data_IF_682265435185
#
_entry.id   IF_682265435185
#
_cell.length_a   1.000
_cell.length_b   1.000
_cell.length_c   1.000
_cell.angle_alpha   90.00
_cell.angle_beta   90.00
_cell.angle_gamma   90.00
#
_symmetry.space_group_name_H-M   'P 1'
#
loop_
_entity.id
_entity.type
_entity.pdbx_description
1 polymer ?
#
# COMPACT_ATOMS: atom_id res chain seq x y z
N UNK A 1 24.79 27.47 14.87
CA UNK A 1 25.58 27.05 13.45
C UNK A 1 24.58 26.39 12.43
N UNK A 2 24.26 27.27 11.90
CA UNK A 2 23.51 26.85 10.56
C UNK A 2 24.36 25.78 9.80
N UNK A 3 23.77 24.68 9.23
CA UNK A 3 24.01 23.18 8.58
C UNK A 3 24.14 23.83 7.03
N UNK A 4 24.75 23.09 6.89
CA UNK A 4 25.05 23.49 5.68
C UNK A 4 23.97 23.08 4.86
N UNK A 5 23.03 23.73 3.60
CA UNK A 5 21.67 23.11 2.82
C UNK A 5 22.17 21.90 2.36
N UNK A 6 23.33 21.70 1.78
CA UNK A 6 23.96 20.68 0.95
C UNK A 6 23.58 18.80 1.81
N UNK A 7 24.80 19.11 2.66
CA UNK A 7 24.50 18.14 4.37
C UNK A 7 22.33 17.84 4.37
N UNK A 8 21.40 18.30 4.73
CA UNK A 8 20.68 18.57 4.55
C UNK A 8 19.40 17.77 3.84
N UNK A 9 19.99 18.48 2.29
CA UNK A 9 19.54 17.56 1.19
C UNK A 9 20.00 16.08 1.28
N UNK A 10 21.36 16.00 1.01
CA UNK A 10 22.01 14.46 0.96
C UNK A 10 21.40 13.61 2.02
N UNK A 11 21.72 14.21 3.65
CA UNK A 11 21.07 13.75 4.98
C UNK A 11 19.32 12.79 4.25
N UNK A 12 18.76 13.34 3.38
CA UNK A 12 17.20 12.45 3.41
C UNK A 12 17.53 11.39 2.73
N UNK A 13 18.50 11.45 1.87
CA UNK A 13 18.58 9.99 1.32
C UNK A 13 18.38 8.53 2.11
N UNK A 14 19.85 8.86 3.14
CA UNK A 14 19.50 7.95 4.31
C UNK A 14 18.33 7.72 4.66
N UNK A 15 17.45 8.71 5.08
CA UNK A 15 15.94 8.76 5.86
C UNK A 15 15.18 9.60 4.76
N UNK A 16 14.44 8.86 4.04
CA UNK A 16 13.67 9.48 3.19
C UNK A 16 12.55 10.25 3.98
N UNK A 17 12.42 9.64 5.31
CA UNK A 17 11.00 10.37 6.52
C UNK A 17 11.77 11.77 7.12
N UNK A 18 12.46 11.87 6.49
CA UNK A 18 13.36 13.46 6.69
C UNK A 18 13.53 14.27 5.80
N UNK A 19 12.41 14.24 4.86
CA UNK A 19 12.05 15.14 3.89
C UNK A 19 10.96 16.65 4.40
N UNK A 20 9.89 16.40 5.23
CA UNK A 20 9.69 17.84 6.04
C UNK A 20 10.33 18.60 6.83
N UNK A 21 11.52 18.12 7.62
CA UNK A 21 12.54 18.93 8.43
C UNK A 21 13.68 19.53 7.41
N UNK A 22 13.93 18.78 6.17
CA UNK A 22 14.99 19.15 5.39
C UNK A 22 14.30 20.44 4.41
N UNK A 23 12.54 20.54 4.70
CA UNK A 23 11.81 21.65 3.72
C UNK A 23 11.78 22.53 4.72
N UNK A 24 11.43 22.49 5.93
CA UNK A 24 11.47 23.23 7.16
C UNK A 24 12.94 23.99 7.20
N UNK A 25 14.20 22.91 7.19
CA UNK A 25 15.77 24.35 7.37
C UNK A 25 15.56 24.54 5.87
N UNK A 26 15.35 23.91 4.93
CA UNK A 26 15.27 25.02 3.59
C UNK A 26 14.80 26.28 3.39
N UNK A 27 13.39 26.06 4.41
CA UNK A 27 12.29 27.11 4.16
C UNK A 27 13.19 28.27 5.77
N UNK A 28 13.82 28.02 6.31
CA UNK A 28 14.50 28.60 7.13
C UNK A 28 15.98 29.38 6.29
N UNK A 29 16.95 29.09 6.13
CA UNK A 29 17.96 28.99 5.23
C UNK A 29 17.22 30.16 3.66
N UNK A 30 16.32 30.23 3.14
CA UNK A 30 15.56 30.91 2.44
C UNK A 30 14.89 32.14 2.97
N UNK A 31 14.51 32.12 4.43
CA UNK A 31 13.81 33.02 5.34
C UNK A 31 12.17 32.87 4.11
N UNK A 32 11.57 32.05 3.98
CA UNK A 32 10.29 31.52 3.82
C UNK A 32 9.25 31.20 4.81
N UNK A 33 8.13 31.19 4.51
CA UNK A 33 7.19 30.63 5.30
C UNK A 33 7.19 29.54 5.87
N UNK A 34 7.46 28.60 4.09
CA UNK A 34 7.50 26.86 4.37
C UNK A 34 7.78 26.44 3.05
N UNK A 35 8.41 25.19 3.27
CA UNK A 35 8.74 24.43 2.24
C UNK A 35 7.74 23.43 1.45
N UNK A 36 7.52 23.09 0.07
CA UNK A 36 6.55 21.94 -0.04
C UNK A 36 7.54 21.12 -1.36
N UNK A 37 6.94 19.91 -0.88
CA UNK A 37 7.49 18.76 -2.34
C UNK A 37 6.28 18.12 -2.33
N UNK A 38 5.52 18.17 -3.93
CA UNK A 38 4.22 17.53 -4.38
C UNK A 38 4.81 17.28 -6.00
N UNK A 39 3.60 16.07 -5.95
CA UNK A 39 2.84 15.91 -7.35
C UNK A 39 1.42 15.66 -7.24
N UNK A 40 1.22 16.70 -8.37
CA UNK A 40 -0.40 16.92 -8.22
C UNK A 40 -0.31 16.42 -9.93
N UNK A 41 -1.99 15.57 -10.11
CA UNK A 41 -2.77 15.20 -11.02
C UNK A 41 -3.57 16.47 -11.46
N UNK A 42 -3.23 17.04 -12.36
CA UNK A 42 -3.93 17.89 -13.46
C UNK A 42 -5.19 17.36 -13.94
N UNK A 43 -5.35 16.38 -13.88
CA UNK A 43 -6.38 15.32 -14.98
C UNK A 43 -7.74 15.39 -13.82
N UNK A 44 -8.84 15.75 -13.99
CA UNK A 44 -10.05 15.53 -12.85
C UNK A 44 -10.37 14.26 -12.97
N UNK A 45 -10.54 13.87 -11.40
CA UNK A 45 -10.92 12.22 -11.00
C UNK A 45 -9.70 11.30 -11.15
N UNK A 46 -8.85 11.44 -11.42
CA UNK A 46 -7.57 10.68 -10.79
C UNK A 46 -7.09 10.94 -9.09
N UNK A 47 -6.16 9.69 -8.78
CA UNK A 47 -6.03 10.12 -7.43
C UNK A 47 -5.48 11.25 -7.15
N UNK A 48 -5.50 12.07 -5.56
CA UNK A 48 -5.17 13.01 -5.25
C UNK A 48 -3.52 13.11 -5.27
N UNK A 49 -2.94 13.82 -5.41
CA UNK A 49 -1.74 14.34 -5.50
C UNK A 49 -0.76 14.08 -4.20
N UNK A 50 0.39 13.66 -4.03
CA UNK A 50 1.07 13.64 -2.78
C UNK A 50 1.85 14.59 -2.58
N UNK A 51 1.72 15.09 -1.53
CA UNK A 51 2.27 16.54 -0.72
C UNK A 51 3.22 16.02 0.72
N UNK A 52 4.29 16.37 0.54
CA UNK A 52 5.56 16.47 1.40
C UNK A 52 5.23 18.47 1.89
N UNK A 53 5.04 18.74 3.25
CA UNK A 53 5.36 20.02 4.06
C UNK A 53 6.54 20.35 4.71
N UNK A 54 7.14 21.33 4.45
CA UNK A 54 7.67 21.57 5.87
C UNK A 54 7.58 23.04 6.53
N UNK A 55 6.74 23.33 7.44
CA UNK A 55 6.05 24.23 8.59
C UNK A 55 5.12 24.72 7.75
N UNK A 56 4.13 24.41 6.65
CA UNK A 56 2.82 24.56 6.57
C UNK A 56 1.50 24.02 7.09
N UNK A 57 0.14 24.39 6.98
CA UNK A 57 -0.56 24.19 7.34
C UNK A 57 -1.73 23.35 7.14
N UNK A 58 -1.54 21.99 7.73
CA UNK A 58 -1.84 20.70 7.44
C UNK A 58 -3.39 20.70 7.14
N UNK A 59 -3.98 21.88 7.46
CA UNK A 59 -5.62 22.17 7.10
C UNK A 59 -5.39 22.79 5.49
N UNK A 60 -4.69 23.86 5.28
CA UNK A 60 -4.49 24.61 4.15
C UNK A 60 -4.04 23.22 3.05
N UNK A 61 -2.87 22.79 3.37
CA UNK A 61 -2.33 21.74 2.81
C UNK A 61 -3.38 20.21 2.19
N UNK A 62 -4.34 19.70 2.95
CA UNK A 62 -5.50 19.42 2.54
C UNK A 62 -6.49 20.02 1.74
N UNK A 63 -7.00 21.06 1.98
CA UNK A 63 -7.74 21.98 0.88
C UNK A 63 -7.00 21.71 -0.35
N UNK A 64 -5.93 22.04 -0.40
CA UNK A 64 -4.94 22.14 -1.69
C UNK A 64 -5.14 21.08 -2.15
N UNK A 65 -4.93 19.53 -1.62
CA UNK A 65 -4.37 18.72 -2.23
C UNK A 65 -6.07 17.48 -2.38
N UNK A 66 -7.26 18.26 -1.94
CA UNK A 66 -8.57 17.45 -1.83
C UNK A 66 -9.00 18.46 -3.00
N UNK A 67 -9.38 19.90 -3.21
CA UNK A 67 -9.99 20.57 -3.66
C UNK A 67 -9.35 21.86 -4.71
N UNK A 68 -7.98 22.26 -4.26
CA UNK A 68 -7.77 23.30 -5.36
C UNK A 68 -6.33 22.97 -6.10
N UNK A 69 -6.03 21.12 -6.52
CA UNK A 69 -5.31 20.49 -6.86
C UNK A 69 -4.61 21.69 -8.72
N UNK A 70 -5.87 21.91 -9.23
CA UNK A 70 -6.20 22.86 -10.24
C UNK A 70 -6.53 24.39 -10.26
N UNK A 71 -5.52 25.05 -9.60
CA UNK A 71 -5.16 26.59 -9.45
C UNK A 71 -4.42 27.36 -10.55
N UNK A 72 -4.48 28.31 -10.29
CA UNK A 72 -3.90 29.48 -11.25
C UNK A 72 -2.15 29.16 -11.16
N UNK A 73 -1.55 28.52 -10.45
CA UNK A 73 -0.37 28.50 -9.48
C UNK A 73 0.20 27.70 -10.31
N UNK A 74 -0.41 25.99 -10.02
CA UNK A 74 -0.55 24.55 -10.41
C UNK A 74 -0.29 24.96 -12.25
N UNK A 75 -1.11 25.75 -12.77
CA UNK A 75 -1.12 25.73 -14.84
C UNK A 75 0.17 26.47 -14.91
N UNK A 76 0.56 28.02 -13.98
CA UNK A 76 1.84 28.44 -14.44
C UNK A 76 2.81 27.19 -14.40
N UNK A 77 2.85 26.43 -13.31
CA UNK A 77 3.68 25.70 -13.07
C UNK A 77 3.99 24.98 -13.98
N UNK A 78 2.97 23.93 -14.72
CA UNK A 78 2.98 22.93 -15.68
C UNK A 78 3.19 23.25 -17.14
N UNK A 79 3.29 24.74 -17.16
CA UNK A 79 4.13 25.09 -18.55
C UNK A 79 5.55 25.95 -18.35
N UNK A 80 6.08 25.34 -17.00
CA UNK A 80 7.54 26.24 -16.75
C UNK A 80 8.47 24.98 -17.34
N UNK A 81 9.73 25.14 -17.59
CA UNK A 81 10.67 24.41 -18.34
C UNK A 81 11.06 23.99 -16.95
N UNK A 82 11.64 22.14 -17.10
CA UNK A 82 11.57 21.79 -15.87
C UNK A 82 13.24 22.27 -15.74
N UNK A 83 13.36 21.62 -13.59
CA UNK A 83 14.66 22.26 -13.11
C UNK A 83 14.93 23.62 -13.58
N UNK A 84 13.88 24.88 -13.89
CA UNK A 84 14.60 26.04 -13.95
C UNK A 84 13.27 26.41 -12.91
N UNK A 85 13.81 27.43 -11.75
CA UNK A 85 13.29 28.20 -11.21
C UNK A 85 12.50 29.42 -11.53
N UNK A 86 11.10 29.19 -11.20
CA UNK A 86 9.98 30.28 -11.48
C UNK A 86 9.42 31.40 -9.83
N UNK A 87 9.39 32.21 -10.45
CA UNK A 87 8.75 33.06 -9.47
C UNK A 87 6.87 32.69 -10.09
N UNK A 88 5.67 32.38 -9.00
CA UNK A 88 4.92 32.23 -10.06
C UNK A 88 3.87 33.22 -9.63
N UNK A 89 3.99 34.18 -8.78
CA UNK A 89 3.24 35.06 -8.97
C UNK A 89 3.53 36.55 -10.05
N UNK A 90 4.80 36.28 -10.68
CA UNK A 90 4.93 36.99 -11.83
C UNK A 90 4.25 36.59 -13.22
N UNK A 91 3.91 35.09 -13.08
CA UNK A 91 3.21 34.20 -14.25
C UNK A 91 1.79 33.92 -13.98
N UNK A 92 1.15 34.86 -12.29
CA UNK A 92 -0.36 34.36 -12.80
C UNK A 92 -0.83 35.90 -12.38
N UNK A 93 -2.28 36.33 -12.85
CA UNK A 93 -2.21 37.45 -12.52
C UNK A 93 -3.06 37.35 -11.32
N UNK A 94 -2.22 38.38 -9.98
CA UNK A 94 -2.21 38.49 -8.69
C UNK A 94 -3.78 38.90 -8.45
N UNK A 95 -4.52 40.03 -9.39
CA UNK A 95 -5.77 40.53 -8.43
C UNK A 95 -6.93 39.41 -8.80
N UNK A 96 -6.98 38.53 -10.15
CA UNK A 96 -7.63 37.99 -9.97
C UNK A 96 -7.38 36.76 -9.26
N UNK A 97 -5.77 36.21 -8.60
CA UNK A 97 -5.79 35.18 -7.74
C UNK A 97 -6.45 35.54 -6.30
N UNK A 98 -6.15 36.40 -6.12
CA UNK A 98 -7.20 37.13 -5.20
C UNK A 98 -8.63 36.90 -4.87
N UNK A 99 -9.43 36.97 -6.07
CA UNK A 99 -10.82 36.64 -5.88
C UNK A 99 -11.02 35.23 -6.11
N UNK A 100 -10.22 34.11 -6.16
CA UNK A 100 -10.16 32.61 -6.02
C UNK A 100 -10.45 31.81 -4.98
N UNK A 101 -11.34 31.17 -4.64
CA UNK A 101 -11.11 30.13 -3.59
C UNK A 101 -10.20 29.17 -2.90
N UNK A 102 -9.09 28.85 -3.79
CA UNK A 102 -8.08 28.91 -3.41
C UNK A 102 -7.14 29.54 -2.85
N UNK A 103 -7.00 30.95 -3.27
CA UNK A 103 -6.50 32.22 -2.21
C UNK A 103 -6.83 32.41 -1.18
N UNK A 104 -8.47 32.43 -0.87
CA UNK A 104 -9.24 31.83 0.10
C UNK A 104 -8.77 30.83 1.39
N UNK A 105 -8.80 29.92 0.69
CA UNK A 105 -9.06 28.97 1.05
C UNK A 105 -7.42 27.85 1.94
N UNK A 106 -6.23 28.53 1.08
CA UNK A 106 -4.81 27.99 0.66
C UNK A 106 -3.50 29.35 1.61
N UNK A 107 -4.09 30.12 0.29
CA UNK A 107 -2.69 31.09 0.07
C UNK A 107 -2.86 32.32 1.67
N UNK A 108 -3.74 32.79 1.56
CA UNK A 108 -4.36 33.93 2.80
C UNK A 108 -4.28 32.68 4.30
N UNK A 109 -4.91 32.18 4.85
CA UNK A 109 -5.19 31.94 6.05
C UNK A 109 -3.22 31.52 6.68
N UNK A 110 -2.58 31.13 5.88
CA UNK A 110 -0.68 31.42 6.00
C UNK A 110 -0.64 32.43 5.41
N UNK A 111 -0.99 33.45 4.91
CA UNK A 111 -0.30 34.75 4.37
C UNK A 111 0.82 35.00 3.62
N UNK A 112 0.65 34.00 2.39
CA UNK A 112 1.57 33.46 1.34
C UNK A 112 1.17 34.10 0.07
N UNK A 113 2.11 35.28 -0.27
CA UNK A 113 1.61 36.07 -0.71
C UNK A 113 2.69 35.80 -2.52
N UNK A 114 3.92 35.02 -1.91
CA UNK A 114 3.93 34.65 -3.63
C UNK A 114 4.66 33.37 -3.30
N UNK A 115 4.97 32.63 -4.59
CA UNK A 115 5.66 31.28 -4.39
C UNK A 115 7.05 31.34 -5.18
N UNK A 116 8.48 30.90 -4.90
CA UNK A 116 9.11 30.08 -5.59
C UNK A 116 9.02 28.56 -5.92
N UNK A 117 9.14 28.44 -7.35
CA UNK A 117 9.09 27.06 -7.37
C UNK A 117 9.82 26.23 -8.97
N UNK A 118 10.28 25.48 -8.72
CA UNK A 118 10.41 24.54 -10.01
C UNK A 118 9.84 23.02 -10.24
N UNK A 119 9.85 22.45 -11.08
CA UNK A 119 9.31 21.04 -11.59
C UNK A 119 10.49 20.06 -11.65
N UNK A 120 10.54 18.85 -11.08
CA UNK A 120 11.90 17.83 -11.55
C UNK A 120 10.93 16.38 -12.27
N UNK A 121 11.73 16.05 -12.98
CA UNK A 121 11.53 15.14 -14.31
C UNK A 121 10.54 13.96 -13.32
N UNK A 122 11.50 13.21 -12.56
CA UNK A 122 10.74 12.21 -11.63
C UNK A 122 9.63 12.01 -11.37
N UNK A 123 9.04 13.41 -11.16
CA UNK A 123 7.60 13.88 -10.59
C UNK A 123 6.58 14.32 -11.33
N UNK A 124 7.40 14.28 -12.70
CA UNK A 124 6.12 14.72 -13.67
C UNK A 124 5.53 13.38 -14.52
N UNK A 125 5.08 12.56 -13.67
CA UNK A 125 4.53 11.18 -13.91
C UNK A 125 3.08 11.21 -14.28
N UNK A 126 2.83 10.11 -14.79
CA UNK A 126 1.59 10.01 -15.45
C UNK A 126 0.35 10.87 -15.14
N UNK A 127 0.80 11.91 -16.18
CA UNK A 127 -0.39 13.42 -16.29
C UNK A 127 0.20 14.43 -15.24
N UNK A 128 0.74 13.74 -14.08
CA UNK A 128 0.96 14.89 -13.21
C UNK A 128 2.48 15.88 -13.00
N UNK A 129 2.20 16.70 -12.40
CA UNK A 129 3.37 17.67 -12.23
C UNK A 129 3.83 17.66 -11.13
N UNK A 130 4.91 18.06 -11.22
CA UNK A 130 5.42 17.89 -9.69
C UNK A 130 7.00 18.84 -9.08
N UNK A 131 7.14 18.88 -8.26
CA UNK A 131 8.63 19.74 -7.64
C UNK A 131 8.25 20.18 -6.62
N UNK A 132 9.34 21.08 -6.26
CA UNK A 132 9.36 21.92 -4.83
C UNK A 132 9.05 23.16 -5.10
N UNK A 133 8.55 23.94 -4.00
CA UNK A 133 8.16 25.17 -3.40
C UNK A 133 8.13 25.62 -2.60
N UNK A 134 8.29 27.11 -2.53
CA UNK A 134 9.57 27.74 -1.17
C UNK A 134 8.57 28.89 -1.23
N UNK A 135 7.66 29.46 0.04
CA UNK A 135 6.67 29.88 0.26
C UNK A 135 6.63 31.43 0.37
N UNK A 136 6.44 32.52 0.16
CA UNK A 136 6.94 33.77 0.60
C UNK A 136 5.84 34.67 1.76
N UNK A 137 5.68 35.48 2.40
CA UNK A 137 4.92 36.28 2.68
C UNK A 137 5.33 37.98 2.02
N UNK A 138 4.34 38.93 2.00
CA UNK A 138 4.12 40.14 1.92
C UNK A 138 5.68 40.67 1.84
N UNK A 139 5.89 40.79 3.36
CA UNK A 139 7.26 41.57 4.31
C UNK A 139 8.59 40.57 3.88
N UNK A 140 8.38 39.65 3.27
CA UNK A 140 9.60 39.31 1.97
C UNK A 140 9.96 38.99 0.86
N UNK A 141 9.37 39.79 0.16
CA UNK A 141 9.12 40.00 -0.88
C UNK A 141 10.47 40.60 -2.04
N UNK A 142 11.31 41.24 -1.06
CA UNK A 142 12.37 41.86 -1.50
C UNK A 142 13.67 41.01 -1.31
N UNK A 143 13.73 39.83 -1.05
CA UNK A 143 14.50 38.43 -0.82
C UNK A 143 14.15 37.44 -1.90
N UNK A 144 12.81 37.78 -2.76
CA UNK A 144 12.79 36.28 -3.17
C UNK A 144 13.68 36.18 -4.93
N UNK A 145 14.40 37.80 -5.02
CA UNK A 145 15.41 37.97 -6.03
C UNK A 145 16.65 36.91 -5.96
N UNK A 146 17.05 37.25 -4.62
CA UNK A 146 18.33 36.65 -4.62
C UNK A 146 18.19 35.26 -3.76
N UNK A 147 16.74 35.00 -3.20
CA UNK A 147 16.69 33.29 -3.08
C UNK A 147 16.57 32.36 -4.82
N UNK A 148 16.09 33.28 -5.50
CA UNK A 148 15.63 32.76 -7.02
C UNK A 148 17.01 32.13 -7.51
N UNK A 149 17.96 32.69 -7.33
CA UNK A 149 19.45 32.71 -7.83
C UNK A 149 19.93 31.23 -6.68
N UNK A 150 20.00 31.45 -5.69
CA UNK A 150 20.18 30.62 -4.06
C UNK A 150 19.38 29.21 -4.57
N UNK A 151 17.73 29.23 -5.14
CA UNK A 151 17.22 28.08 -5.16
C UNK A 151 17.73 27.55 -6.33
N UNK A 152 18.28 28.12 -7.76
CA UNK A 152 18.51 27.73 -8.95
C UNK A 152 19.81 27.00 -8.63
N UNK A 153 21.12 27.61 -7.70
CA UNK A 153 21.84 26.56 -7.52
C UNK A 153 21.72 25.14 -6.44
N UNK A 154 20.64 25.06 -5.86
CA UNK A 154 20.48 23.84 -5.13
C UNK A 154 19.35 22.77 -5.84
N UNK A 155 19.09 23.49 -6.97
CA UNK A 155 17.85 22.27 -7.71
C UNK A 155 18.58 21.08 -8.18
N UNK A 156 20.16 21.04 -8.99
CA UNK A 156 20.45 19.79 -9.05
C UNK A 156 20.73 19.26 -7.64
N UNK A 157 21.24 19.70 -6.55
CA UNK A 157 21.17 18.62 -5.48
C UNK A 157 20.08 18.03 -4.76
N UNK A 158 18.58 19.23 -4.76
CA UNK A 158 17.61 18.63 -4.43
C UNK A 158 17.34 17.38 -5.73
N UNK A 159 17.20 17.42 -6.82
CA UNK A 159 16.87 16.31 -7.75
C UNK A 159 17.66 15.43 -7.54
N UNK A 160 18.77 15.19 -7.33
CA UNK A 160 19.50 14.02 -7.07
C UNK A 160 19.46 13.22 -6.09
N UNK A 161 19.05 13.80 -5.06
CA UNK A 161 18.60 13.40 -3.55
C UNK A 161 17.34 12.78 -3.72
N UNK A 162 16.13 13.27 -4.13
CA UNK A 162 15.15 13.04 -4.63
C UNK A 162 15.09 11.62 -5.32
N UNK A 163 15.84 11.69 -6.37
CA UNK A 163 16.37 10.62 -7.42
C UNK A 163 16.81 9.48 -6.85
N UNK A 164 17.32 9.37 -5.71
CA UNK A 164 18.47 8.70 -5.09
C UNK A 164 17.42 8.06 -3.60
N UNK A 165 16.20 8.98 -3.30
CA UNK A 165 15.12 8.45 -2.22
C UNK A 165 14.15 7.77 -2.96
N UNK A 166 13.68 7.91 -4.25
CA UNK A 166 12.94 6.94 -5.09
C UNK A 166 13.50 5.99 -5.44
N UNK A 167 14.95 5.76 -5.75
CA UNK A 167 15.15 4.54 -6.10
C UNK A 167 15.89 3.46 -4.89
N UNK A 168 16.26 4.17 -3.69
CA UNK A 168 16.08 3.27 -2.36
C UNK A 168 14.59 2.53 -2.02
N UNK A 169 13.99 3.03 -2.12
CA UNK A 169 12.38 2.88 -2.20
C UNK A 169 11.82 0.66 -2.24
N UNK A 170 12.29 0.77 -3.65
CA UNK A 170 12.45 -0.88 -3.33
C UNK A 170 13.51 -1.74 -2.91
N UNK A 171 14.42 -0.75 -2.27
CA UNK A 171 15.73 -1.75 -1.51
C UNK A 171 15.41 -1.43 -0.21
N UNK A 172 14.93 -0.74 0.81
CA UNK A 172 14.21 -0.62 1.55
C UNK A 172 13.16 -1.34 2.44
N UNK A 173 12.62 -1.19 1.59
CA UNK A 173 10.70 -2.14 1.41
C UNK A 173 10.82 -3.69 1.71
N UNK A 174 12.33 -4.15 1.92
CA UNK A 174 12.09 -5.92 2.08
C UNK A 174 11.14 -6.48 1.10
N UNK A 175 11.12 -6.31 -0.20
CA UNK A 175 10.42 -7.17 -0.85
C UNK A 175 10.31 -8.77 -1.04
N UNK A 176 11.86 -8.88 -0.67
CA UNK A 176 11.93 -10.25 -0.77
C UNK A 176 11.70 -11.09 0.98
N UNK A 177 11.52 -9.91 1.86
CA UNK A 177 11.31 -10.32 3.03
C UNK A 177 9.50 -10.42 3.15
N UNK A 178 8.83 -9.99 2.60
CA UNK A 178 7.05 -9.63 2.14
C UNK A 178 7.00 -10.50 1.53
N UNK A 179 7.78 -11.28 0.54
CA UNK A 179 7.52 -12.25 -0.85
C UNK A 179 7.38 -13.66 0.07
N UNK A 180 8.84 -13.85 1.16
CA UNK A 180 8.47 -15.02 1.88
C UNK A 180 7.31 -14.94 3.00
N UNK A 181 6.92 -14.09 3.74
CA UNK A 181 5.98 -13.82 4.78
C UNK A 181 4.72 -14.12 3.97
N UNK A 182 4.61 -13.52 2.97
CA UNK A 182 3.34 -13.52 2.21
C UNK A 182 3.29 -15.12 1.62
N UNK A 183 4.34 -15.79 1.32
CA UNK A 183 4.38 -17.13 0.90
C UNK A 183 3.89 -18.33 2.11
N UNK A 184 4.36 -18.09 3.32
CA UNK A 184 4.41 -18.26 4.47
C UNK A 184 2.99 -18.64 5.20
N UNK A 185 2.10 -17.55 4.52
CA UNK A 185 0.63 -17.40 4.74
C UNK A 185 -0.42 -18.62 5.04
N UNK A 186 -1.11 -18.96 5.39
CA UNK A 186 -2.29 -20.29 5.29
C UNK A 186 -2.87 -19.82 4.26
N UNK A 187 -3.73 -18.50 4.32
CA UNK A 187 -5.14 -18.35 3.14
C UNK A 187 -4.50 -17.71 2.39
N UNK A 188 -4.91 -17.50 0.61
CA UNK A 188 -4.74 -16.89 -0.07
C UNK A 188 -5.17 -15.60 0.23
N UNK A 189 -3.86 -14.87 -0.58
CA UNK A 189 -3.23 -14.17 0.19
C UNK A 189 -2.64 -12.92 -0.83
N UNK A 190 -2.97 -11.98 -1.00
CA UNK A 190 -2.74 -10.68 -2.69
C UNK A 190 -2.33 -9.77 -2.18
N UNK A 191 -1.14 -8.92 -2.65
CA UNK A 191 -0.62 -7.79 -2.01
C UNK A 191 -0.72 -7.21 -3.74
N UNK A 192 -1.66 -5.89 -3.77
CA UNK A 192 -2.40 -4.96 -4.51
C UNK A 192 -1.52 -3.29 -3.90
N UNK A 193 -1.48 -2.54 -5.25
CA UNK A 193 -1.08 -1.55 -5.22
C UNK A 193 -2.00 -0.51 -4.77
N UNK A 194 -2.08 0.98 -4.96
CA UNK A 194 -2.92 1.75 -4.77
C UNK A 194 -3.57 1.88 -5.87
N UNK A 195 -3.63 1.20 -6.67
CA UNK A 195 -4.44 1.18 -8.23
C UNK A 195 -5.53 -0.25 -7.97
N UNK A 196 -5.25 -0.51 -7.19
CA UNK A 196 -5.90 -2.27 -7.11
C UNK A 196 -5.30 -3.29 -7.96
N UNK A 197 -3.96 -3.03 -8.68
CA UNK A 197 -3.30 -3.87 -8.96
C UNK A 197 -2.69 -5.10 -8.41
N UNK A 198 -2.60 -6.03 -8.91
CA UNK A 198 -1.60 -7.34 -8.53
C UNK A 198 -0.15 -7.11 -8.67
N UNK A 199 0.21 -7.13 -7.68
CA UNK A 199 1.76 -6.62 -7.20
C UNK A 199 2.44 -8.51 -6.64
N UNK A 200 1.57 -9.20 -5.82
CA UNK A 200 2.01 -10.32 -5.18
C UNK A 200 1.13 -11.36 -5.06
N UNK A 201 0.80 -12.61 -5.07
CA UNK A 201 0.47 -13.41 -4.60
C UNK A 201 0.66 -14.85 -4.42
N UNK A 202 0.35 -15.61 -2.98
CA UNK A 202 1.14 -16.26 -2.42
C UNK A 202 0.30 -17.22 -3.40
N UNK A 203 0.94 -18.97 -3.01
CA UNK A 203 0.92 -20.08 -3.75
C UNK A 203 -0.57 -20.47 -3.72
N UNK A 204 -1.36 -20.37 -2.10
CA UNK A 204 -2.68 -20.81 -2.04
C UNK A 204 -3.24 -19.39 -2.73
N UNK A 205 -3.28 -18.43 -3.39
CA UNK A 205 -3.98 -17.97 -4.33
C UNK A 205 -3.83 -17.79 -5.84
N UNK A 206 -3.36 -19.15 -6.12
CA UNK A 206 -3.11 -19.59 -7.52
C UNK A 206 -4.00 -20.18 -7.84
N UNK A 207 -5.29 -20.81 -7.33
CA UNK A 207 -6.24 -21.56 -7.23
C UNK A 207 -7.82 -20.59 -7.60
N UNK A 208 -7.32 -19.28 -7.08
CA UNK A 208 -8.60 -17.77 -7.32
C UNK A 208 -8.94 -17.58 -8.61
N UNK A 209 -7.20 -18.07 -9.34
CA UNK A 209 -7.48 -17.35 -10.77
C UNK A 209 -7.56 -18.71 -11.91
N UNK A 210 -7.55 -19.59 -11.36
CA UNK A 210 -7.54 -20.67 -12.47
C UNK A 210 -8.94 -20.56 -13.59
N UNK A 211 -8.83 -20.99 -14.91
CA UNK A 211 -9.61 -20.18 -15.63
C UNK A 211 -10.72 -21.51 -15.70
N UNK A 212 -12.11 -20.80 -15.49
CA UNK A 212 -13.26 -21.50 -15.68
C UNK A 212 -13.98 -21.81 -14.17
N UNK A 213 -12.79 -21.68 -13.04
CA UNK A 213 -13.05 -22.44 -11.58
C UNK A 213 -12.66 -21.30 -10.36
N UNK A 214 -12.28 -20.02 -10.90
CA UNK A 214 -11.49 -19.28 -10.15
C UNK A 214 -12.43 -18.78 -9.93
N UNK A 215 -12.79 -17.91 -8.48
CA UNK A 215 -13.55 -16.93 -7.75
C UNK A 215 -13.10 -15.19 -7.69
N UNK A 216 -11.78 -15.52 -8.65
CA UNK A 216 -11.01 -13.85 -9.08
C UNK A 216 -10.48 -13.82 -10.34
N UNK A 217 -10.72 -12.69 -11.21
CA UNK A 217 -10.19 -12.18 -11.94
C UNK A 217 -8.97 -11.48 -12.10
N UNK A 218 -8.01 -11.22 -13.45
CA UNK A 218 -7.32 -9.45 -13.75
C UNK A 218 -7.99 -9.03 -14.81
N UNK A 219 -7.63 -8.19 -15.01
CA UNK A 219 -8.04 -7.35 -16.06
C UNK A 219 -6.65 -7.20 -17.19
N UNK A 220 -6.62 -6.06 -17.91
CA UNK A 220 -5.88 -5.77 -18.85
C UNK A 220 -4.43 -5.31 -18.13
N UNK A 221 -5.24 -4.32 -17.05
CA UNK A 221 -3.81 -3.71 -16.34
C UNK A 221 -3.49 -4.62 -14.84
N UNK A 222 -3.83 -5.40 -14.99
CA UNK A 222 -3.78 -6.51 -13.65
C UNK A 222 -4.27 -5.96 -12.56
N UNK A 223 -5.00 -5.16 -12.58
CA UNK A 223 -6.71 -5.27 -11.62
C UNK A 223 -7.79 -6.04 -11.13
N UNK A 224 -7.51 -6.52 -10.31
CA UNK A 224 -8.32 -7.81 -9.15
C UNK A 224 -9.68 -7.53 -9.48
N UNK A 225 -10.77 -8.53 -9.92
CA UNK A 225 -12.07 -7.90 -9.74
C UNK A 225 -12.69 -10.05 -9.14
N UNK A 226 -13.63 -9.69 -9.33
CA UNK A 226 -14.57 -10.71 -8.74
C UNK A 226 -15.07 -11.48 -9.73
N UNK A 227 -14.92 -12.99 -9.64
CA UNK A 227 -15.43 -13.76 -11.22
C UNK A 227 -16.65 -14.54 -10.68
N UNK A 228 -17.86 -13.75 -10.46
CA UNK A 228 -19.15 -14.23 -10.48
C UNK A 228 -20.15 -13.72 -10.95
N UNK A 229 -21.08 -14.68 -11.63
CA UNK A 229 -22.43 -14.07 -12.34
C UNK A 229 -23.55 -13.55 -11.41
N UNK A 230 -23.29 -13.20 -10.56
CA UNK A 230 -24.16 -11.99 -9.27
C UNK A 230 -23.60 -10.99 -9.24
N UNK A 231 -24.17 -9.65 -10.16
CA UNK A 231 -23.92 -8.90 -10.16
C UNK A 231 -23.67 -7.57 -8.58
N UNK A 232 -24.54 -7.53 -7.98
CA UNK A 232 -24.65 -7.28 -6.28
C UNK A 232 -23.35 -7.98 -5.36
N UNK A 233 -23.00 -9.36 -5.86
CA UNK A 233 -21.44 -9.28 -5.10
C UNK A 233 -20.22 -8.94 -5.63
N UNK A 234 -20.53 -8.80 -7.16
CA UNK A 234 -18.95 -8.51 -7.79
C UNK A 234 -19.09 -6.64 -7.41
N UNK A 235 -20.26 -5.84 -7.50
CA UNK A 235 -20.22 -4.53 -6.81
C UNK A 235 -19.92 -4.16 -5.62
N UNK A 236 -19.92 -5.33 -4.41
CA UNK A 236 -19.56 -5.64 -3.40
C UNK A 236 -18.10 -5.74 -3.24
N UNK A 237 -17.52 -6.46 -3.73
CA UNK A 237 -16.25 -6.68 -3.73
C UNK A 237 -15.73 -5.32 -4.31
N UNK A 238 -15.72 -4.87 -5.88
CA UNK A 238 -15.31 -3.33 -5.95
C UNK A 238 -15.67 -2.52 -5.01
N UNK A 239 -16.82 -2.40 -4.57
CA UNK A 239 -17.01 -0.95 -3.70
C UNK A 239 -15.62 -1.49 -1.79
N UNK A 240 -15.66 -2.42 -1.47
CA UNK A 240 -14.80 -3.22 -0.23
C UNK A 240 -13.50 -2.50 -0.93
N UNK A 241 -13.40 -3.26 -1.86
CA UNK A 241 -11.59 -2.95 -2.71
C UNK A 241 -10.95 -1.88 -2.88
N UNK A 242 -12.32 -1.05 -3.07
CA UNK A 242 -11.79 0.60 -3.21
C UNK A 242 -12.25 1.49 -1.85
N UNK A 243 -13.30 1.14 -0.90
CA UNK A 243 -13.09 1.40 0.65
C UNK A 243 -12.14 1.34 1.91
N UNK A 244 -10.98 -0.19 0.88
CA UNK A 244 -9.55 -0.13 1.82
C UNK A 244 -8.59 0.61 0.56
N UNK A 245 -8.71 0.71 -0.56
CA UNK A 245 -7.69 1.55 -1.51
C UNK A 245 -7.70 3.63 -0.76
N UNK A 246 -8.70 3.94 -0.06
CA UNK A 246 -9.46 5.06 0.25
C UNK A 246 -8.63 5.20 1.56
N UNK A 247 -8.89 4.20 2.35
CA UNK A 247 -8.25 4.21 3.87
C UNK A 247 -6.56 4.20 3.57
N UNK A 248 -6.07 3.55 2.61
CA UNK A 248 -5.22 3.24 2.38
C UNK A 248 -3.67 5.11 2.09
N UNK A 249 -4.82 5.12 1.47
CA UNK A 249 -4.41 6.35 0.55
C UNK A 249 -5.51 7.85 1.86
N UNK A 250 -5.77 7.74 3.05
CA UNK A 250 -6.16 8.49 3.77
C UNK A 250 -7.10 9.36 3.38
N UNK A 251 -7.79 9.19 2.29
CA UNK A 251 -9.01 9.74 1.78
C UNK A 251 -9.83 9.22 2.50
N UNK A 252 -10.05 8.14 3.30
CA UNK A 252 -10.87 7.56 4.11
C UNK A 252 -10.61 7.22 5.14
N UNK A 253 -12.16 6.34 6.39
CA UNK A 253 -11.84 6.32 7.71
C UNK A 253 -12.95 5.02 7.86
N UNK A 254 -13.56 4.64 6.79
CA UNK A 254 -14.14 3.65 7.11
C UNK A 254 -13.66 1.76 6.03
N UNK A 255 -13.93 1.11 7.07
CA UNK A 255 -13.85 -0.11 6.09
C UNK A 255 -14.61 -1.03 6.04
N UNK A 256 -15.17 -1.42 4.77
CA UNK A 256 -16.44 -2.76 4.93
C UNK A 256 -15.85 -3.51 5.15
N UNK A 257 -17.07 -4.28 5.42
CA UNK A 257 -17.22 -5.78 6.00
C UNK A 257 -16.89 -6.72 5.11
N UNK A 258 -16.21 -7.78 5.57
CA UNK A 258 -16.13 -9.05 5.05
C UNK A 258 -17.00 -9.16 3.61
N UNK A 259 -16.35 -9.24 2.46
CA UNK A 259 -17.21 -9.70 0.85
C UNK A 259 -17.49 -11.20 0.96
N UNK A 260 -18.47 -11.36 0.91
CA UNK A 260 -18.98 -12.91 0.43
C UNK A 260 -19.00 -12.94 -0.71
N UNK A 261 -17.88 -13.84 -1.68
CA UNK A 261 -18.07 -14.48 -3.17
C UNK A 261 -18.69 -16.41 -2.88
N UNK A 262 -19.84 -16.36 -3.75
CA UNK A 262 -20.16 -17.44 -4.03
C UNK A 262 -19.51 -18.12 -5.28
N UNK A 263 -18.54 -19.38 -4.85
CA UNK A 263 -18.15 -20.25 -5.43
C UNK A 263 -18.86 -21.08 -6.46
N UNK A 264 -18.57 -21.02 -7.50
CA UNK A 264 -19.33 -22.31 -8.82
C UNK A 264 -19.60 -23.75 -8.01
N UNK A 265 -18.27 -24.17 -7.07
CA UNK A 265 -18.06 -25.28 -6.01
C UNK A 265 -17.30 -24.99 -5.10
N UNK A 266 -18.28 -25.24 -3.93
CA UNK A 266 -18.09 -25.70 -2.23
C UNK A 266 -18.41 -24.36 -1.83
N UNK A 267 -17.81 -23.94 -0.53
CA UNK A 267 -18.32 -23.17 0.38
C UNK A 267 -17.95 -21.64 -0.24
N UNK A 268 -19.21 -20.83 0.37
CA UNK A 268 -18.69 -19.21 -0.21
C UNK A 268 -17.60 -18.63 0.44
N UNK A 269 -16.22 -17.96 -0.41
CA UNK A 269 -15.41 -17.52 0.53
C UNK A 269 -15.61 -15.87 0.84
N UNK A 270 -14.92 -15.22 2.20
CA UNK A 270 -14.71 -14.23 2.77
C UNK A 270 -13.66 -13.45 2.48
N UNK A 271 -13.56 -12.68 1.74
CA UNK A 271 -12.73 -11.42 1.22
C UNK A 271 -12.85 -10.33 2.01
N UNK A 272 -11.53 -10.00 2.71
CA UNK A 272 -10.93 -9.19 3.66
C UNK A 272 -10.19 -8.41 3.26
N UNK A 273 -10.03 -7.29 2.50
CA UNK A 273 -9.08 -5.98 2.26
C UNK A 273 -8.76 -5.71 3.22
N UNK A 274 -7.26 -5.52 3.54
CA UNK A 274 -6.70 -4.86 4.75
C UNK A 274 -5.87 -4.06 4.11
N UNK A 275 -5.74 -2.60 4.61
CA UNK A 275 -4.69 -1.72 4.35
C UNK A 275 -3.44 -1.51 5.16
N UNK A 276 -2.46 -1.89 4.29
CA UNK A 276 -1.15 -1.43 5.04
C UNK A 276 -0.88 0.02 5.17
N UNK A 277 0.38 -0.15 6.20
CA UNK A 277 0.55 1.10 6.76
C UNK A 277 0.74 1.92 5.35
N UNK A 278 1.05 3.75 5.26
CA UNK A 278 1.67 3.95 4.93
C UNK A 278 3.35 4.57 4.66
N UNK A 279 3.46 4.34 3.42
CA UNK A 279 4.84 4.16 3.45
C UNK A 279 5.74 5.33 4.40
N UNK A 280 6.77 5.21 5.14
CA UNK A 280 7.69 6.08 5.70
C UNK A 280 8.05 7.44 4.93
N UNK A 281 7.98 7.49 3.67
CA UNK A 281 8.24 8.43 2.41
C UNK A 281 6.93 8.58 1.70
N UNK A 282 6.30 9.66 1.69
CA UNK A 282 4.97 9.58 0.54
C UNK A 282 5.13 9.80 -0.55
N UNK A 283 6.79 10.44 -1.26
CA UNK A 283 6.51 10.14 -2.39
C UNK A 283 6.98 8.70 -3.12
N UNK A 284 7.07 7.70 -2.49
CA UNK A 284 6.78 6.58 -2.55
C UNK A 284 5.78 6.07 -3.53
N UNK A 285 4.33 6.53 -2.97
CA UNK A 285 3.23 6.52 -3.33
C UNK A 285 2.76 6.25 -5.21
N UNK A 286 4.22 7.24 -5.08
CA UNK A 286 3.96 7.32 -7.03
C UNK A 286 4.94 5.59 -7.58
N UNK A 287 5.41 5.09 -7.09
CA UNK A 287 6.14 3.87 -7.54
C UNK A 287 5.22 2.40 -7.66
N UNK A 288 4.10 2.81 -7.22
CA UNK A 288 2.92 1.72 -7.27
C UNK A 288 3.31 0.83 -6.35
N UNK A 289 3.78 0.71 -4.86
CA UNK A 289 4.23 -0.06 -3.19
C UNK A 289 3.06 -0.60 -3.19
N UNK A 290 3.12 -1.98 -2.32
CA UNK A 290 1.91 -2.25 -1.66
C UNK A 290 1.07 -1.49 -0.86
N UNK A 291 0.01 -1.62 -1.43
CA UNK A 291 -1.41 -0.53 -0.47
C UNK A 291 -1.97 -1.30 0.37
N UNK A 292 -2.22 -2.55 -0.16
CA UNK A 292 -3.77 -2.98 0.58
C UNK A 292 -3.16 -5.01 0.25
N UNK A 293 -3.83 -5.51 1.52
CA UNK A 293 -3.58 -6.91 1.20
C UNK A 293 -4.69 -7.42 1.36
N UNK A 294 -5.05 -8.12 0.41
CA UNK A 294 -6.55 -9.05 0.10
C UNK A 294 -6.15 -10.39 1.23
N UNK A 295 -7.06 -10.67 1.62
CA UNK A 295 -6.75 -12.01 2.25
C UNK A 295 -7.92 -12.95 1.92
N UNK A 296 -8.13 -13.73 1.72
CA UNK A 296 -9.33 -14.95 1.20
C UNK A 296 -9.34 -16.22 1.72
N UNK A 297 -10.65 -15.74 2.71
CA UNK A 297 -10.66 -17.32 3.86
C UNK A 297 -11.60 -18.03 2.68
N UNK A 298 -11.18 -19.58 3.05
CA UNK A 298 -12.24 -20.32 3.01
C UNK A 298 -12.88 -20.59 4.34
N UNK A 299 -14.24 -20.64 4.24
CA UNK A 299 -14.33 -21.11 6.07
C UNK A 299 -14.74 -22.50 5.97
N UNK A 300 -14.05 -23.13 5.08
CA UNK A 300 -14.46 -24.79 5.30
C UNK A 300 -13.25 -25.59 4.76
N UNK A 301 -12.20 -25.32 4.75
CA UNK A 301 -10.89 -25.96 3.75
C UNK A 301 -9.72 -25.43 4.79
N UNK A 302 -8.94 -26.25 5.80
CA UNK A 302 -7.99 -26.44 5.76
C UNK A 302 -7.44 -27.32 4.70
N UNK A 303 -5.58 -26.81 4.10
CA UNK A 303 -5.24 -27.58 3.18
C UNK A 303 -4.08 -28.49 3.34
N UNK A 304 -3.92 -28.96 2.19
CA UNK A 304 -3.12 -30.40 2.29
C UNK A 304 -1.75 -30.18 2.91
N UNK A 305 -1.31 -29.03 2.73
CA UNK A 305 0.39 -28.79 3.26
C UNK A 305 0.27 -28.52 5.15
N UNK A 306 -1.12 -28.20 5.54
CA UNK A 306 -0.79 -28.04 7.13
C UNK A 306 -0.88 -29.98 7.37
N UNK A 307 -1.11 -31.04 6.54
CA UNK A 307 -0.46 -32.44 7.18
C UNK A 307 0.89 -32.74 7.23
N UNK A 308 1.98 -31.66 6.19
CA UNK A 308 3.14 -32.29 6.62
C UNK A 308 3.45 -31.76 7.93
N UNK A 309 3.26 -30.13 7.88
CA UNK A 309 3.03 -29.61 9.06
C UNK A 309 2.70 -30.00 10.67
N UNK A 310 1.49 -31.11 10.46
CA UNK A 310 1.51 -31.61 11.87
C UNK A 310 2.00 -32.98 11.86
N UNK A 311 2.63 -33.86 10.78
CA UNK A 311 3.40 -34.32 10.91
C UNK A 311 4.91 -34.26 11.82
N UNK A 312 5.44 -33.02 11.34
CA UNK A 312 6.76 -32.90 11.56
C UNK A 312 6.65 -32.06 13.12
N UNK A 313 5.48 -31.37 13.60
CA UNK A 313 5.53 -30.51 14.75
C UNK A 313 5.19 -31.91 15.88
N UNK A 314 4.41 -32.68 15.38
CA UNK A 314 3.83 -33.54 16.28
C UNK A 314 3.58 -34.67 16.26
N UNK A 315 5.08 -35.30 15.11
CA UNK A 315 4.96 -36.57 15.34
C UNK A 315 3.73 -37.44 14.49
N UNK A 316 3.18 -36.83 14.09
CA UNK A 316 1.43 -37.42 13.58
C UNK A 316 2.09 -38.79 12.49
N UNK A 317 1.45 -39.69 12.10
CA UNK A 317 1.89 -40.60 10.78
C UNK A 317 0.65 -40.17 9.91
N UNK A 318 1.17 -40.60 8.39
CA UNK A 318 0.24 -39.57 7.33
C UNK A 318 -1.21 -39.99 7.75
N UNK A 319 -1.45 -41.42 8.21
CA UNK A 319 -2.64 -41.60 8.59
C UNK A 319 -3.64 -40.86 9.61
N UNK A 320 -3.37 -40.46 10.36
CA UNK A 320 -3.35 -39.36 11.56
C UNK A 320 -3.57 -38.21 11.64
N UNK A 321 -2.75 -37.63 10.50
CA UNK A 321 -2.94 -35.92 10.11
C UNK A 321 -3.60 -35.93 8.89
N UNK A 322 -3.51 -37.08 8.05
CA UNK A 322 -4.86 -36.81 7.20
C UNK A 322 -6.45 -36.56 8.26
N UNK A 323 -6.63 -38.34 9.04
CA UNK A 323 -8.03 -37.51 10.04
C UNK A 323 -7.54 -36.65 10.48
N UNK A 324 -7.12 -36.17 10.95
CA UNK A 324 -7.10 -34.56 11.55
C UNK A 324 -7.25 -33.71 10.71
N UNK A 325 -7.11 -33.14 9.85
CA UNK A 325 -7.57 -32.74 8.65
C UNK A 325 -8.89 -32.72 8.21
N UNK A 326 -9.30 -34.03 7.90
CA UNK A 326 -10.71 -34.00 7.61
C UNK A 326 -11.65 -33.51 8.47
N UNK A 327 -11.22 -34.08 9.95
CA UNK A 327 -12.08 -33.59 11.05
C UNK A 327 -11.92 -32.18 11.12
N UNK A 328 -10.99 -31.03 10.48
CA UNK A 328 -10.98 -29.89 11.05
C UNK A 328 -11.63 -28.94 9.63
N UNK A 329 -11.93 -30.33 8.68
CA UNK A 329 -12.41 -29.37 7.63
C UNK A 329 -14.25 -29.74 8.08
N UNK A 330 -14.40 -30.00 9.10
CA UNK A 330 -16.18 -30.44 9.54
C UNK A 330 -16.41 -31.67 9.21
N UNK A 331 -15.93 -32.93 8.65
CA UNK A 331 -16.68 -33.61 8.37
C UNK A 331 -16.72 -34.32 9.90
N UNK A 332 -17.92 -35.58 10.02
CA UNK A 332 -17.79 -36.28 11.10
C UNK A 332 -17.10 -37.33 11.26
N UNK A 333 -16.53 -37.84 11.95
CA UNK A 333 -15.99 -39.60 12.29
C UNK A 333 -16.63 -40.77 10.95
N UNK A 334 -17.77 -40.59 10.81
CA UNK A 334 -18.56 -41.92 9.98
C UNK A 334 -17.67 -41.37 8.72
N UNK A 335 -18.39 -39.67 8.23
CA UNK A 335 -17.68 -39.46 6.97
C UNK A 335 -16.17 -39.76 6.60
N UNK A 336 -15.31 -39.43 8.00
CA UNK A 336 -13.94 -39.81 7.50
C UNK A 336 -13.86 -40.90 7.38
N UNK A 337 -14.40 -42.22 7.89
CA UNK A 337 -14.28 -43.55 7.35
C UNK A 337 -14.73 -44.09 6.28
N UNK A 338 -16.00 -43.37 5.98
CA UNK A 338 -16.33 -43.74 4.99
C UNK A 338 -15.62 -43.09 3.48
N UNK A 339 -14.75 -41.79 3.46
CA UNK A 339 -14.04 -40.97 2.82
C UNK A 339 -12.73 -41.87 2.65
N UNK A 340 -12.49 -42.42 3.95
CA UNK A 340 -10.69 -43.26 3.59
C UNK A 340 -10.90 -44.76 3.44
N UNK A 341 -12.08 -45.25 3.43
CA UNK A 341 -12.82 -46.51 3.27
C UNK A 341 -12.05 -47.27 4.60
N UNK A 342 -12.28 -47.09 5.81
CA UNK A 342 -11.32 -47.45 6.92
C UNK A 342 -12.70 -47.49 7.90
N UNK A 343 -12.61 -48.39 9.01
CA UNK A 343 -13.65 -48.73 9.85
C UNK A 343 -14.06 -47.37 10.80
N UNK A 344 -14.94 -47.16 11.30
CA UNK A 344 -15.34 -45.75 12.46
C UNK A 344 -14.39 -46.23 13.67
N UNK A 345 -14.20 -47.69 13.77
CA UNK A 345 -12.94 -47.86 14.74
C UNK A 345 -11.71 -47.25 14.63
N UNK A 346 -11.14 -47.62 13.70
CA UNK A 346 -9.87 -47.15 12.52
C UNK A 346 -9.68 -45.66 13.53
N UNK A 347 -11.19 -45.12 12.64
CA UNK A 347 -10.81 -43.78 12.65
C UNK A 347 -10.85 -43.18 14.09
N UNK A 348 -11.75 -43.91 15.03
CA UNK A 348 -11.69 -43.85 16.72
C UNK A 348 -10.40 -43.53 17.22
N UNK A 349 -9.42 -44.96 16.62
CA UNK A 349 -8.24 -44.77 16.92
C UNK A 349 -7.24 -44.11 16.39
N UNK A 350 -7.36 -43.56 15.71
CA UNK A 350 -6.25 -42.73 14.72
C UNK A 350 -6.35 -40.90 15.47
N UNK A 351 -7.65 -40.69 15.78
CA UNK A 351 -8.56 -40.12 16.99
C UNK A 351 -7.26 -39.52 18.16
N UNK A 352 -7.76 -40.32 18.78
CA UNK A 352 -6.71 -40.98 20.17
C UNK A 352 -5.76 -40.61 19.56
N UNK A 353 -4.62 -41.04 18.79
CA UNK A 353 -3.27 -40.87 18.60
C UNK A 353 -2.83 -39.27 19.01
N UNK A 354 -3.99 -38.84 18.07
CA UNK A 354 -3.74 -37.60 17.01
C UNK A 354 -4.18 -36.81 18.79
N UNK A 355 -4.87 -37.05 19.96
CA UNK A 355 -5.14 -36.42 20.73
C UNK A 355 -3.86 -36.46 21.86
N UNK A 356 -3.59 -37.90 22.29
CA UNK A 356 -2.08 -38.25 23.28
C UNK A 356 -1.38 -37.39 22.46
N UNK A 357 -0.84 -37.10 21.09
CA UNK A 357 0.57 -36.39 20.36
C UNK A 357 0.26 -35.01 19.81
N UNK A 358 -0.54 -34.63 20.01
CA UNK A 358 -1.10 -32.83 20.32
C UNK A 358 -1.58 -31.88 21.29
N UNK A 359 -1.70 -33.44 22.81
CA UNK A 359 -2.33 -32.92 24.01
C UNK A 359 -3.60 -32.17 23.85
N UNK A 360 -4.41 -32.27 22.60
CA UNK A 360 -6.03 -31.72 22.70
C UNK A 360 -6.60 -32.76 23.03
N UNK A 361 -7.47 -32.21 23.97
CA UNK A 361 -8.47 -33.16 24.29
C UNK A 361 -10.07 -33.57 23.52
N UNK A 362 -10.42 -33.08 22.67
CA UNK A 362 -11.81 -32.83 21.44
C UNK A 362 -11.46 -32.47 20.36
N UNK A 363 -12.48 -33.02 19.47
CA UNK A 363 -12.47 -33.04 17.86
C UNK A 363 -12.56 -31.23 17.51
N UNK A 364 -13.06 -30.29 18.14
CA UNK A 364 -13.07 -29.10 18.42
C UNK A 364 -12.07 -28.43 18.94
N UNK A 365 -11.22 -28.95 19.72
CA UNK A 365 -9.53 -28.30 20.38
C UNK A 365 -8.26 -28.80 19.24
N UNK A 366 -8.53 -29.52 18.54
CA UNK A 366 -8.02 -30.71 17.41
C UNK A 366 -8.08 -29.49 16.42
N UNK A 367 -9.51 -29.25 15.76
CA UNK A 367 -10.00 -28.61 14.16
C UNK A 367 -9.09 -27.08 15.08
N UNK A 368 -9.51 -25.87 16.16
CA UNK A 368 -8.76 -24.97 16.11
C UNK A 368 -7.50 -24.96 16.51
N UNK A 369 -6.83 -26.22 16.14
CA UNK A 369 -5.32 -25.57 16.05
C UNK A 369 -4.67 -26.11 14.93
N UNK A 370 -5.81 -27.37 14.03
CA UNK A 370 -5.15 -27.17 12.68
C UNK A 370 -5.38 -25.64 12.13
N UNK A 371 -6.77 -25.08 11.95
CA UNK A 371 -7.11 -23.87 11.52
C UNK A 371 -6.14 -22.77 11.68
N UNK A 372 -5.10 -23.02 12.84
CA UNK A 372 -4.37 -22.10 13.43
C UNK A 372 -2.83 -22.27 12.63
N UNK A 373 -2.99 -22.92 12.30
CA UNK A 373 -1.35 -23.58 11.18
C UNK A 373 -1.02 -23.22 10.28
N UNK A 374 -0.06 -22.28 9.84
CA UNK A 374 0.53 -21.81 8.55
C UNK A 374 0.58 -23.61 7.34
N UNK A 375 0.25 -22.52 6.06
CA UNK A 375 0.75 -23.53 5.30
C UNK A 375 2.10 -23.55 4.61
N UNK A 376 2.51 -24.73 4.88
CA UNK A 376 4.21 -25.10 4.54
C UNK A 376 4.20 -25.39 3.37
N UNK A 377 4.76 -25.53 2.53
CA UNK A 377 5.70 -25.84 1.11
C UNK A 377 6.79 -25.36 1.46
N UNK A 378 7.75 -25.27 2.48
CA UNK A 378 9.35 -25.62 1.95
C UNK A 378 9.40 -26.35 1.99
N UNK A 379 10.16 -26.82 0.29
CA UNK A 379 11.02 -28.17 0.24
C UNK A 379 12.02 -28.05 1.74
N UNK A 380 12.42 -29.36 1.85
CA UNK A 380 13.49 -29.43 3.07
C UNK A 380 14.90 -29.36 2.04
N UNK A 381 15.35 -28.08 2.45
CA UNK A 381 16.90 -27.40 2.03
C UNK A 381 17.44 -28.01 3.08
N UNK A 382 17.47 -29.20 3.24
CA UNK A 382 18.85 -30.61 4.45
C UNK A 382 18.46 -31.80 3.55
N UNK A 383 19.28 -31.47 2.66
CA UNK A 383 19.61 -32.77 1.51
C UNK A 383 20.93 -32.12 0.77
N UNK A 384 22.00 -31.54 0.99
CA UNK A 384 23.29 -31.60 0.45
C UNK A 384 24.14 -30.64 1.19
N UNK A 385 24.44 -30.76 2.69
CA UNK A 385 25.88 -30.40 3.42
C UNK A 385 26.33 -31.16 3.57
N UNK A 386 27.11 -32.24 3.04
CA UNK A 386 28.37 -32.94 3.40
C UNK A 386 28.54 -33.05 1.98
#
# INVERSE_FOLDING_TARGET
MERDPLDLIYGAIADPAAWPLVLTQLADYFGAIGGLMAHINLTPGRESGVVITGRLSTEADRKFAEEHVDNPMSRAMSVAAPERVVQLGRQVDMAALKRTQFHADVLDPQSIADILSFTHPALNIRDGIGGFSFMFSESQRDRIGANMERLQHLVPHLGRALDASLKLAPMMDGTRQLERVLQAMPNPSLVLDGQGRLLLANKAAEPLFEVHVGSLRLDKNRRVYANTTLPAEASEFARSLDMALAVASSSGDKLSPPVRLTRLVGSPLLVIPVPLPQPAFAMWHLLGLARVLLLVIDPTGPTKSQAALLQAAFQLTAAEARVAIMIASGMSGPQVADALKVSPATVKTHLSRCFEKTGVHSQVSLARMVSALPVDDLEPALGKLF
#
